data_IF_234455119160
#
_entry.id   IF_234455119160
#
_cell.length_a   1.000
_cell.length_b   1.000
_cell.length_c   1.000
_cell.angle_alpha   90.00
_cell.angle_beta   90.00
_cell.angle_gamma   90.00
#
_symmetry.space_group_name_H-M   'P 1'
#
loop_
_entity.id
_entity.type
_entity.pdbx_description
1 polymer ?
#
# COMPACT_ATOMS: atom_id res chain seq x y z
N UNK A 1 18.40 28.23 3.53
CA UNK A 1 19.57 27.42 3.62
C UNK A 1 18.72 26.23 4.54
N UNK A 2 18.33 25.50 3.75
CA UNK A 2 17.44 24.49 3.66
C UNK A 2 18.80 23.22 4.86
N UNK A 3 17.62 23.18 6.17
CA UNK A 3 17.92 22.52 7.25
C UNK A 3 18.19 21.37 7.12
N UNK A 4 19.62 20.60 7.16
CA UNK A 4 19.85 19.05 6.76
C UNK A 4 18.56 18.46 7.97
N UNK A 5 17.32 17.98 7.96
CA UNK A 5 16.68 16.94 8.44
C UNK A 5 16.58 15.57 8.54
N UNK A 6 16.89 15.14 7.32
CA UNK A 6 16.73 13.60 7.07
C UNK A 6 18.06 12.41 7.58
N UNK A 7 17.78 11.43 8.68
CA UNK A 7 18.71 10.73 8.67
C UNK A 7 18.07 8.94 8.79
N UNK A 8 18.83 8.12 8.65
CA UNK A 8 18.38 6.71 8.14
C UNK A 8 16.97 6.48 8.90
N UNK A 9 16.72 6.71 10.26
CA UNK A 9 15.75 6.79 10.97
C UNK A 9 14.04 7.08 10.33
N UNK A 10 14.13 8.87 9.79
CA UNK A 10 13.18 9.63 9.07
C UNK A 10 12.86 8.98 7.55
N UNK A 11 14.13 8.35 7.08
CA UNK A 11 13.83 7.76 5.68
C UNK A 11 13.10 6.42 5.98
N UNK A 12 13.53 5.60 7.20
CA UNK A 12 13.05 3.98 6.88
C UNK A 12 11.25 4.69 8.25
N UNK A 13 11.24 5.86 8.68
CA UNK A 13 9.64 5.98 9.07
C UNK A 13 8.95 6.16 7.86
N UNK A 14 9.30 7.04 6.98
CA UNK A 14 8.54 7.25 5.36
C UNK A 14 8.38 6.18 4.66
N UNK A 15 9.07 5.39 4.73
CA UNK A 15 9.11 4.41 3.96
C UNK A 15 8.08 2.89 4.79
N UNK A 16 8.16 2.57 6.18
CA UNK A 16 7.03 2.87 6.93
C UNK A 16 6.06 2.66 6.69
N UNK A 17 6.16 4.46 6.58
CA UNK A 17 4.41 4.61 6.04
C UNK A 17 3.82 4.74 4.62
N UNK A 18 4.66 4.69 3.62
CA UNK A 18 4.07 4.64 2.32
C UNK A 18 4.41 3.31 2.05
N UNK A 19 4.65 2.17 2.31
CA UNK A 19 4.47 0.83 2.49
C UNK A 19 3.19 0.39 3.85
N UNK A 20 2.71 1.10 4.81
CA UNK A 20 1.48 0.70 5.44
C UNK A 20 0.17 1.74 4.93
N UNK A 21 -0.23 0.99 4.17
CA UNK A 21 -1.88 1.58 3.78
C UNK A 21 -3.10 0.17 3.68
N UNK A 22 -3.92 0.73 2.47
CA UNK A 22 -5.12 0.40 2.21
C UNK A 22 -5.01 -0.81 2.21
N UNK A 23 -4.20 -1.43 1.36
CA UNK A 23 -3.14 -3.26 1.07
C UNK A 23 -3.23 -3.94 2.31
N UNK A 24 -2.87 -3.42 3.48
CA UNK A 24 -3.09 -4.14 4.55
C UNK A 24 -3.90 -4.89 5.10
N UNK A 25 -5.27 -3.92 4.87
CA UNK A 25 -6.78 -4.62 5.12
C UNK A 25 -7.34 -5.51 4.57
N UNK A 26 -6.42 -5.83 3.84
CA UNK A 26 -7.54 -7.11 2.74
C UNK A 26 -6.21 -8.24 2.95
N UNK A 27 -5.11 -8.25 3.34
CA UNK A 27 -4.08 -9.26 4.14
C UNK A 27 -4.93 -10.55 4.32
N UNK A 28 -5.73 -10.01 5.54
CA UNK A 28 -6.17 -11.23 6.77
C UNK A 28 -7.04 -12.04 5.80
N UNK A 29 -7.75 -11.46 4.96
CA UNK A 29 -8.73 -12.14 4.02
C UNK A 29 -7.66 -13.41 3.32
N UNK A 30 -6.87 -12.73 2.56
CA UNK A 30 -5.79 -13.28 1.43
C UNK A 30 -5.08 -14.66 2.31
N UNK A 31 -4.43 -14.19 3.71
CA UNK A 31 -3.98 -14.81 4.35
C UNK A 31 -5.26 -16.48 4.63
N UNK A 32 -6.31 -15.97 4.66
CA UNK A 32 -7.04 -16.94 5.44
C UNK A 32 -7.76 -17.90 3.80
N UNK A 33 -7.53 -17.04 2.40
CA UNK A 33 -7.86 -18.18 1.19
C UNK A 33 -6.61 -19.18 1.05
N UNK A 34 -5.60 -18.45 1.52
CA UNK A 34 -4.63 -19.37 0.76
C UNK A 34 -4.07 -20.51 2.32
N UNK A 35 -4.42 -19.92 3.58
CA UNK A 35 -3.89 -20.81 4.24
C UNK A 35 -2.82 -20.69 5.13
N UNK A 36 -2.29 -21.62 6.17
CA UNK A 36 -1.18 -21.06 7.10
C UNK A 36 0.08 -21.38 6.23
N UNK A 37 0.25 -22.13 5.29
CA UNK A 37 1.34 -22.34 5.03
C UNK A 37 1.82 -21.45 3.65
N UNK A 38 0.98 -21.53 2.50
CA UNK A 38 0.85 -20.43 1.21
C UNK A 38 0.85 -19.18 1.40
N UNK A 39 0.06 -18.90 2.67
CA UNK A 39 0.32 -17.55 2.45
C UNK A 39 1.04 -16.93 3.07
N UNK A 40 2.21 -17.05 4.26
CA UNK A 40 3.04 -16.72 4.40
C UNK A 40 4.50 -16.62 3.42
N UNK A 41 4.48 -18.42 2.84
CA UNK A 41 4.94 -17.91 2.14
C UNK A 41 4.75 -17.26 0.77
N UNK A 42 3.63 -16.85 0.31
CA UNK A 42 3.42 -15.92 -0.58
C UNK A 42 4.00 -14.78 -0.41
N UNK A 43 3.69 -14.12 1.26
CA UNK A 43 3.90 -12.78 1.49
C UNK A 43 5.34 -12.41 1.45
N UNK A 44 6.58 -13.63 1.72
CA UNK A 44 7.76 -13.73 1.64
C UNK A 44 8.52 -13.75 0.52
N UNK A 45 8.02 -14.00 -0.53
CA UNK A 45 7.74 -14.27 -1.95
C UNK A 45 7.95 -13.06 -2.35
N UNK A 46 6.41 -12.38 -2.23
CA UNK A 46 6.57 -10.96 -2.82
C UNK A 46 7.27 -9.76 -2.29
N UNK A 47 7.41 -9.89 -1.06
CA UNK A 47 8.59 -9.26 -0.22
C UNK A 47 9.35 -9.65 -0.42
N UNK A 48 10.32 -9.94 -1.09
CA UNK A 48 11.76 -10.66 -1.50
C UNK A 48 11.55 -9.74 -3.01
N UNK A 49 10.99 -9.85 -3.64
CA UNK A 49 10.66 -9.56 -5.19
C UNK A 49 10.73 -7.84 -4.88
N UNK A 50 9.98 -7.21 -4.22
CA UNK A 50 9.81 -6.17 -3.79
C UNK A 50 11.61 -5.60 -2.93
N UNK A 51 12.01 -6.43 -2.44
CA UNK A 51 13.50 -6.32 -1.79
C UNK A 51 14.47 -5.77 -3.02
N UNK A 52 14.18 -6.96 -3.92
CA UNK A 52 15.29 -6.68 -4.71
C UNK A 52 14.78 -5.82 -5.85
N UNK A 53 13.74 -5.54 -5.89
CA UNK A 53 13.54 -4.46 -6.63
C UNK A 53 13.99 -3.33 -6.38
N UNK A 54 13.78 -2.52 -4.95
CA UNK A 54 14.43 -1.79 -4.45
C UNK A 54 15.80 -1.60 -4.12
N UNK A 55 16.58 -2.63 -3.79
CA UNK A 55 17.89 -2.55 -3.95
C UNK A 55 18.48 -2.63 -5.40
N UNK A 56 17.96 -2.98 -6.53
CA UNK A 56 18.57 -3.21 -7.76
C UNK A 56 18.42 -1.19 -8.12
N UNK A 57 17.09 -0.86 -8.08
CA UNK A 57 16.73 0.62 -8.06
C UNK A 57 17.50 1.46 -7.20
N UNK A 58 17.99 1.29 -6.02
CA UNK A 58 19.10 2.11 -5.59
C UNK A 58 20.54 2.32 -6.33
N UNK A 59 20.86 1.21 -6.87
CA UNK A 59 21.84 1.39 -7.45
C UNK A 59 21.91 1.95 -8.86
N UNK A 60 20.82 2.02 -9.37
CA UNK A 60 20.70 2.70 -10.37
C UNK A 60 20.47 4.17 -10.34
N UNK A 61 20.15 4.85 -8.49
CA UNK A 61 20.19 5.70 -8.92
C UNK A 61 21.59 6.80 -9.04
N UNK A 62 22.43 6.37 -9.00
CA UNK A 62 23.66 7.09 -9.50
C UNK A 62 24.28 6.47 -10.76
N UNK A 63 23.91 7.26 -11.87
CA UNK A 63 24.81 6.30 -13.24
C UNK A 63 25.74 7.23 -12.83
N UNK A 64 27.30 6.98 -14.11
CA UNK A 64 27.88 7.59 -14.54
C UNK A 64 27.89 7.84 -16.30
N UNK A 65 27.76 8.63 -16.30
CA UNK A 65 28.07 9.39 -17.66
C UNK A 65 29.29 9.02 -18.65
N UNK A 66 29.32 8.73 -19.98
CA UNK A 66 30.58 9.00 -20.81
C UNK A 66 31.79 9.07 -20.36
N UNK A 67 31.40 10.93 -20.10
CA UNK A 67 32.42 11.64 -19.46
C UNK A 67 32.84 11.72 -18.08
N UNK A 68 32.50 10.79 -16.94
CA UNK A 68 33.02 10.29 -15.82
C UNK A 68 32.51 11.38 -14.90
N UNK A 69 31.09 12.21 -14.75
CA UNK A 69 30.30 12.85 -14.50
C UNK A 69 28.91 11.74 -13.53
N UNK A 70 29.23 11.84 -12.44
CA UNK A 70 27.84 11.34 -11.74
C UNK A 70 26.95 11.86 -11.85
N UNK A 71 26.04 11.22 -12.30
CA UNK A 71 24.40 11.80 -12.64
C UNK A 71 23.33 11.48 -11.47
N UNK A 72 22.44 12.31 -10.98
CA UNK A 72 21.60 11.46 -9.92
C UNK A 72 20.31 11.69 -10.28
N UNK A 73 19.22 10.56 -10.52
CA UNK A 73 17.98 10.58 -11.24
C UNK A 73 16.97 10.88 -9.70
N UNK A 74 16.09 11.78 -9.70
CA UNK A 74 15.48 12.08 -8.83
C UNK A 74 14.19 11.64 -8.58
N UNK A 75 13.72 10.78 -10.59
CA UNK A 75 12.43 9.93 -10.08
C UNK A 75 12.60 8.50 -10.87
N UNK A 76 12.22 7.61 -10.65
CA UNK A 76 12.49 5.83 -11.31
C UNK A 76 12.13 6.66 -13.17
N UNK A 77 10.90 7.67 -13.47
CA UNK A 77 11.26 7.89 -15.32
C UNK A 77 12.15 8.37 -15.41
N UNK A 78 12.86 9.12 -14.96
CA UNK A 78 14.02 9.79 -14.76
C UNK A 78 15.09 8.78 -14.77
N UNK A 79 15.36 8.05 -14.10
CA UNK A 79 16.29 6.97 -13.78
C UNK A 79 16.23 5.79 -15.45
N UNK A 80 15.08 5.61 -15.64
CA UNK A 80 14.49 4.77 -17.28
C UNK A 80 14.82 5.63 -17.98
N UNK A 81 14.69 6.84 -18.32
CA UNK A 81 15.08 7.94 -19.38
C UNK A 81 16.57 8.31 -19.69
N UNK A 82 16.95 8.24 -18.79
CA UNK A 82 18.65 8.39 -19.01
C UNK A 82 19.43 7.25 -19.16
N UNK A 83 18.82 5.77 -18.61
CA UNK A 83 19.89 4.93 -18.93
C UNK A 83 18.90 4.04 -19.68
N UNK A 84 17.71 3.81 -20.10
CA UNK A 84 17.57 2.85 -21.01
C UNK A 84 16.53 3.51 -22.01
N UNK A 85 16.49 5.29 -22.63
CA UNK A 85 16.20 5.88 -23.10
C UNK A 85 14.61 6.37 -23.42
N UNK A 86 14.33 7.32 -24.07
CA UNK A 86 12.88 7.81 -24.49
C UNK A 86 11.88 6.88 -24.92
N UNK A 87 11.93 5.85 -25.46
CA UNK A 87 10.57 4.87 -25.32
C UNK A 87 10.76 4.15 -24.37
N UNK A 88 11.58 3.08 -24.03
CA UNK A 88 11.60 2.60 -22.69
C UNK A 88 10.86 3.17 -21.32
N UNK A 89 11.16 4.93 -21.01
CA UNK A 89 10.40 5.87 -20.20
C UNK A 89 9.04 6.09 -20.59
N UNK A 90 8.94 6.18 -22.19
CA UNK A 90 7.21 6.30 -22.09
C UNK A 90 6.43 4.78 -22.13
N UNK A 91 6.72 3.72 -22.49
CA UNK A 91 6.13 2.30 -21.67
C UNK A 91 6.26 2.58 -20.49
N UNK A 92 7.43 2.45 -19.82
CA UNK A 92 6.87 3.00 -18.41
C UNK A 92 6.29 3.98 -17.56
N UNK A 93 6.26 4.90 -18.33
CA UNK A 93 5.08 6.17 -17.66
C UNK A 93 4.06 5.94 -17.59
N UNK A 94 3.60 5.24 -18.98
CA UNK A 94 2.20 4.49 -19.25
C UNK A 94 1.54 3.34 -17.65
N UNK A 95 2.96 2.51 -17.72
CA UNK A 95 2.48 1.64 -16.48
C UNK A 95 2.24 2.78 -14.99
N UNK A 96 3.18 3.44 -14.99
CA UNK A 96 3.28 3.73 -13.98
C UNK A 96 2.12 4.50 -13.19
N UNK A 97 1.77 5.51 -14.60
CA UNK A 97 0.24 6.34 -14.74
C UNK A 97 -0.93 5.24 -14.11
N UNK A 98 -1.13 3.93 -15.30
CA UNK A 98 -2.05 2.54 -14.63
C UNK A 98 -2.32 2.55 -13.18
N UNK A 99 -0.27 2.49 -12.67
CA UNK A 99 -0.52 2.28 -10.85
C UNK A 99 -1.27 3.23 -10.57
N UNK A 100 -0.96 4.26 -10.72
CA UNK A 100 -2.07 5.79 -9.99
C UNK A 100 -3.14 5.78 -9.99
N UNK A 101 -3.87 5.41 -10.93
CA UNK A 101 -4.70 5.18 -11.27
C UNK A 101 -5.67 4.29 -10.72
N UNK A 102 -5.17 3.09 -10.74
CA UNK A 102 -5.33 2.13 -9.88
C UNK A 102 -5.62 2.28 -8.65
N UNK A 103 -4.68 3.30 -7.67
CA UNK A 103 -4.38 3.01 -6.14
C UNK A 103 -5.78 4.23 -6.13
N UNK A 104 -6.33 5.39 -6.90
CA UNK A 104 -7.35 6.34 -6.83
C UNK A 104 -8.35 5.03 -6.87
N UNK A 105 -8.50 4.48 -7.58
CA UNK A 105 -9.87 3.67 -7.53
C UNK A 105 -10.17 2.96 -6.72
N UNK A 106 -9.11 2.12 -6.11
CA UNK A 106 -8.80 1.49 -5.18
C UNK A 106 -9.07 2.00 -3.48
N UNK A 107 -8.62 3.09 -3.59
CA UNK A 107 -9.11 4.38 -1.87
C UNK A 107 -10.37 4.30 -2.49
N UNK A 108 -10.97 5.15 -3.56
CA UNK A 108 -12.14 5.53 -3.49
C UNK A 108 -13.12 4.15 -3.09
N UNK A 109 -12.67 3.09 -3.56
CA UNK A 109 -13.84 1.74 -2.83
C UNK A 109 -13.47 0.93 -1.59
N UNK A 110 -12.33 1.33 -1.29
CA UNK A 110 -11.85 1.23 -0.17
C UNK A 110 -12.49 2.28 1.31
N UNK A 111 -12.18 3.27 1.04
CA UNK A 111 -13.11 4.15 1.98
C UNK A 111 -14.80 4.20 1.75
N UNK A 112 -15.42 4.16 0.49
CA UNK A 112 -16.39 3.46 0.67
C UNK A 112 -17.23 2.61 1.31
N UNK A 113 -16.66 1.50 1.34
CA UNK A 113 -16.98 0.15 2.17
C UNK A 113 -16.65 0.44 3.21
N UNK A 114 -15.44 1.14 3.80
CA UNK A 114 -15.20 1.07 5.28
C UNK A 114 -16.39 2.22 5.88
N UNK A 115 -16.93 3.48 5.32
CA UNK A 115 -18.08 4.06 5.88
C UNK A 115 -19.15 3.56 6.30
N UNK A 116 -19.69 2.65 5.16
CA UNK A 116 -20.59 1.44 4.66
C UNK A 116 -20.78 0.71 5.93
N UNK A 117 -19.69 0.01 6.41
CA UNK A 117 -19.12 -0.69 7.88
C UNK A 117 -19.73 -0.01 8.91
N UNK A 118 -19.19 1.16 9.17
CA UNK A 118 -19.29 1.75 10.29
C UNK A 118 -20.50 2.22 10.34
N UNK A 119 -21.34 2.76 9.65
CA UNK A 119 -22.84 3.05 9.86
C UNK A 119 -23.71 1.76 10.02
N UNK A 120 -23.07 0.70 9.39
CA UNK A 120 -24.12 -0.68 9.69
C UNK A 120 -23.89 -1.05 11.05
N UNK A 121 -22.35 -0.75 11.84
CA UNK A 121 -21.92 -1.28 13.11
C UNK A 121 -22.96 -0.21 14.13
N UNK A 122 -23.09 1.16 13.65
CA UNK A 122 -23.92 2.24 14.91
C UNK A 122 -25.09 1.89 14.18
N UNK A 123 -25.90 1.15 12.82
CA UNK A 123 -27.29 0.94 13.20
C UNK A 123 -27.15 -0.70 14.01
N UNK A 124 -26.81 -1.22 14.26
CA UNK A 124 -26.99 -2.50 14.79
C UNK A 124 -26.96 -2.55 16.21
N UNK A 125 -26.11 -1.23 17.04
CA UNK A 125 -26.01 -0.44 18.26
C UNK A 125 -27.07 0.07 18.68
N UNK A 126 -27.74 0.87 18.13
CA UNK A 126 -29.09 1.92 18.08
C UNK A 126 -29.82 0.76 18.14
N UNK A 127 -30.30 0.14 17.04
CA UNK A 127 -31.44 -0.44 16.87
C UNK A 127 -31.76 -2.31 17.17
N UNK A 128 -30.78 -2.63 17.18
CA UNK A 128 -30.08 -4.22 17.71
C UNK A 128 -29.95 -5.25 16.36
N UNK A 129 -28.88 -6.10 17.25
CA UNK A 129 -28.79 -6.87 15.84
C UNK A 129 -29.61 -7.32 14.87
N UNK A 130 -31.00 -7.44 15.07
CA UNK A 130 -32.12 -7.96 14.34
C UNK A 130 -32.21 -6.64 13.06
N UNK A 131 -31.60 -5.95 13.41
CA UNK A 131 -32.47 -4.25 12.18
C UNK A 131 -31.80 -4.78 11.06
N UNK A 132 -32.33 -4.33 9.76
CA UNK A 132 -32.00 -4.06 8.85
C UNK A 132 -31.91 -3.08 7.81
N UNK A 133 -30.09 -2.22 8.44
CA UNK A 133 -29.39 -1.65 8.10
C UNK A 133 -28.74 -1.77 6.58
N UNK A 134 -29.20 -1.30 5.69
CA UNK A 134 -28.53 -1.26 4.51
C UNK A 134 -28.25 0.54 4.11
N UNK A 135 -26.63 0.37 3.59
CA UNK A 135 -26.27 2.00 3.39
C UNK A 135 -25.73 1.82 1.93
N UNK A 136 -25.96 2.44 1.03
CA UNK A 136 -25.09 2.32 -0.74
C UNK A 136 -23.93 2.81 -0.36
N UNK A 137 -22.44 2.14 -0.93
CA UNK A 137 -21.34 2.19 -0.76
C UNK A 137 -21.71 3.27 -2.15
N UNK A 138 -22.20 3.21 -3.40
CA UNK A 138 -22.19 3.99 -4.69
C UNK A 138 -22.17 5.45 -3.99
N UNK A 139 -23.03 5.89 -2.55
CA UNK A 139 -23.14 6.83 -2.37
C UNK A 139 -21.83 7.82 -1.94
N UNK A 140 -21.12 6.64 -1.36
CA UNK A 140 -19.61 7.27 -0.69
C UNK A 140 -19.08 6.90 -1.34
N UNK A 141 -18.60 6.25 -2.40
CA UNK A 141 -17.68 6.46 -3.22
C UNK A 141 -17.77 7.57 -4.35
N UNK A 142 -18.90 8.16 -4.76
CA UNK A 142 -19.15 9.48 -5.42
C UNK A 142 -18.39 10.63 -4.71
N UNK A 143 -19.13 10.75 -2.88
CA UNK A 143 -18.30 11.84 -1.71
C UNK A 143 -16.74 12.17 -1.56
N UNK A 144 -16.42 10.88 -1.64
CA UNK A 144 -14.91 10.35 -1.63
C UNK A 144 -14.23 10.55 -3.38
N UNK A 145 -14.49 10.39 -3.56
CA UNK A 145 -14.27 10.39 -4.85
C UNK A 145 -14.29 12.23 -5.70
N UNK A 146 -15.41 12.93 -5.25
CA UNK A 146 -15.33 14.37 -5.40
C UNK A 146 -14.48 14.92 -4.50
N UNK A 147 -14.48 14.53 -2.99
CA UNK A 147 -13.51 15.31 -1.85
C UNK A 147 -11.98 15.12 -2.78
N UNK A 148 -11.73 13.69 -3.47
CA UNK A 148 -10.14 13.50 -3.88
C UNK A 148 -9.92 14.13 -4.89
N UNK A 149 -10.86 14.39 -5.87
CA UNK A 149 -10.32 15.95 -6.59
C UNK A 149 -10.25 16.59 -6.01
N UNK A 150 -11.25 17.49 -5.34
CA UNK A 150 -10.78 18.93 -4.79
C UNK A 150 -9.36 18.82 -4.08
N UNK A 151 -9.53 18.25 -2.94
CA UNK A 151 -7.77 17.72 -2.43
C UNK A 151 -7.01 17.67 -3.36
N UNK A 152 -6.60 17.00 -4.43
CA UNK A 152 -5.68 17.22 -5.56
C UNK A 152 -5.81 18.32 -6.38
N UNK A 153 -6.09 19.51 -6.30
CA UNK A 153 -5.98 20.70 -6.70
C UNK A 153 -5.42 21.80 -5.83
N UNK A 154 -4.71 21.15 -4.49
CA UNK A 154 -4.15 21.58 -3.14
C UNK A 154 -2.43 22.02 -4.21
N UNK A 155 -1.72 23.11 -4.21
CA UNK A 155 -0.84 23.13 -4.88
C UNK A 155 0.51 23.14 -4.24
N UNK A 156 0.55 23.08 -3.05
CA UNK A 156 1.32 22.96 -1.90
C UNK A 156 1.65 21.89 -0.91
N UNK A 157 2.76 21.10 -1.06
CA UNK A 157 3.03 19.84 -0.34
C UNK A 157 3.67 20.18 0.59
N UNK A 158 4.72 21.10 0.83
CA UNK A 158 5.71 21.84 1.88
C UNK A 158 4.93 21.06 2.88
N UNK A 159 3.87 20.96 3.55
CA UNK A 159 3.37 21.04 4.58
C UNK A 159 2.41 19.68 5.13
N UNK A 160 2.96 18.64 4.17
CA UNK A 160 2.00 17.96 4.54
C UNK A 160 2.56 16.25 5.10
N UNK A 161 3.87 16.78 5.87
CA UNK A 161 4.46 15.87 6.66
C UNK A 161 3.46 15.18 7.97
N UNK A 162 2.76 16.13 8.20
CA UNK A 162 1.45 15.68 9.47
C UNK A 162 0.45 14.88 8.83
N UNK A 163 0.41 14.55 7.32
CA UNK A 163 -0.58 13.64 6.54
C UNK A 163 0.32 12.12 6.78
N UNK A 164 1.25 12.44 6.80
CA UNK A 164 2.01 10.86 6.92
C UNK A 164 1.61 10.67 8.28
N UNK A 165 2.24 11.39 9.10
CA UNK A 165 2.55 11.26 10.83
C UNK A 165 0.55 10.34 10.87
N UNK A 166 0.08 11.50 11.02
CA UNK A 166 -1.63 10.55 10.61
C UNK A 166 -1.88 9.13 9.70
N UNK A 167 -1.16 9.24 8.75
CA UNK A 167 -1.38 7.46 8.42
C UNK A 167 -0.65 6.98 8.93
N UNK A 168 0.38 6.91 9.57
CA UNK A 168 0.98 5.87 10.52
C UNK A 168 0.22 5.91 11.84
N UNK A 169 -0.04 6.72 12.38
CA UNK A 169 -1.17 6.25 13.78
C UNK A 169 -1.95 5.59 13.22
N UNK A 170 -2.46 5.90 12.13
CA UNK A 170 -4.08 5.23 11.78
C UNK A 170 -3.37 3.56 11.42
N UNK A 171 -2.23 3.51 10.95
CA UNK A 171 -1.54 2.28 10.23
C UNK A 171 -1.52 1.54 11.61
N UNK A 172 -0.60 2.00 12.26
CA UNK A 172 -0.67 1.12 13.84
C UNK A 172 -1.89 0.84 14.82
N UNK A 173 -2.76 1.64 14.69
CA UNK A 173 -4.22 1.59 15.40
C UNK A 173 -4.61 0.40 14.74
N UNK A 174 -5.29 0.24 13.13
CA UNK A 174 -5.53 -0.77 13.00
C UNK A 174 -4.90 -2.29 12.86
N UNK A 175 -3.78 -1.98 12.83
CA UNK A 175 -2.85 -3.34 13.01
C UNK A 175 -3.29 -3.85 14.46
N UNK A 176 -2.72 -2.85 15.49
CA UNK A 176 -3.37 -3.43 16.56
C UNK A 176 -5.07 -4.18 17.42
N UNK A 177 -5.80 -3.03 16.47
CA UNK A 177 -7.00 -3.26 16.67
C UNK A 177 -7.23 -4.96 15.93
N UNK A 178 -6.67 -5.33 14.97
CA UNK A 178 -6.86 -6.11 14.40
C UNK A 178 -6.16 -7.89 14.76
N UNK A 179 -4.92 -7.62 15.82
CA UNK A 179 -3.76 -8.33 16.18
C UNK A 179 -4.70 -8.75 17.72
N UNK A 180 -5.50 -7.80 18.28
CA UNK A 180 -6.01 -7.65 19.56
C UNK A 180 -7.54 -8.57 19.24
N UNK A 181 -7.79 -8.23 18.69
CA UNK A 181 -9.24 -9.03 18.46
C UNK A 181 -9.45 -10.12 17.51
N UNK A 182 -8.25 -10.74 17.03
CA UNK A 182 -7.51 -11.72 16.78
C UNK A 182 -7.13 -12.91 17.91
N UNK A 183 -6.19 -12.68 18.78
CA UNK A 183 -5.83 -13.07 20.28
C UNK A 183 -7.18 -13.23 20.80
N UNK A 184 -7.78 -12.37 20.76
CA UNK A 184 -9.18 -12.16 21.62
C UNK A 184 -9.91 -13.77 21.31
N UNK A 185 -10.12 -13.81 19.85
CA UNK A 185 -10.83 -14.42 19.38
C UNK A 185 -9.99 -16.48 19.62
N UNK A 186 -8.79 -16.30 19.10
CA UNK A 186 -7.93 -17.43 19.79
C UNK A 186 -8.25 -17.94 21.29
N UNK A 187 -8.40 -17.10 22.03
CA UNK A 187 -8.55 -17.43 23.63
C UNK A 187 -10.06 -17.54 23.25
N UNK A 188 -11.13 -17.04 23.30
CA UNK A 188 -12.55 -17.40 23.20
C UNK A 188 -12.71 -18.85 22.68
N UNK A 189 -12.04 -18.98 21.65
CA UNK A 189 -12.59 -20.80 20.84
C UNK A 189 -11.69 -21.23 21.46
N UNK A 190 -10.57 -21.46 22.56
CA UNK A 190 -9.57 -22.14 23.07
C UNK A 190 -9.20 -23.47 21.79
N UNK A 191 -8.91 -22.86 20.62
CA UNK A 191 -7.84 -23.40 19.81
C UNK A 191 -7.62 -22.90 18.42
N UNK A 192 -6.38 -23.02 18.18
CA UNK A 192 -5.95 -21.98 16.57
C UNK A 192 -6.58 -22.76 15.56
N UNK A 193 -7.76 -22.08 15.00
CA UNK A 193 -8.43 -22.66 13.54
C UNK A 193 -7.88 -22.02 13.19
N UNK A 194 -8.18 -22.76 11.55
CA UNK A 194 -7.81 -22.55 10.31
C UNK A 194 -6.90 -23.85 9.46
N UNK A 195 -7.34 -23.64 8.09
CA UNK A 195 -6.82 -24.76 6.91
C UNK A 195 -5.46 -24.60 6.58
N UNK A 196 -4.77 -25.70 6.49
CA UNK A 196 -3.43 -25.50 5.73
C UNK A 196 -3.34 -25.08 4.14
N UNK A 197 -4.64 -25.42 3.55
CA UNK A 197 -5.27 -25.41 2.21
C UNK A 197 -6.37 -23.77 2.15
N UNK A 198 -6.24 -23.41 3.21
CA UNK A 198 -6.78 -22.25 3.22
C UNK A 198 -8.62 -22.40 3.42
N UNK A 199 -9.62 -21.44 3.38
CA UNK A 199 -11.05 -21.48 3.45
C UNK A 199 -11.24 -22.81 2.17
N UNK A 200 -12.36 -23.34 2.37
CA UNK A 200 -12.96 -24.62 1.03
C UNK A 200 -13.81 -23.20 0.81
N UNK A 201 -13.80 -24.13 -0.58
CA UNK A 201 -14.56 -23.45 -1.72
C UNK A 201 -16.00 -24.48 -2.27
N UNK A 202 -16.64 -23.56 -2.84
CA UNK A 202 -17.57 -25.18 -3.39
C UNK A 202 -17.62 -25.70 -4.30
N UNK A 203 -16.68 -24.86 -5.01
CA UNK A 203 -15.93 -25.64 -6.29
C UNK A 203 -14.48 -25.26 -6.57
N UNK A 204 -13.58 -26.08 -7.44
CA UNK A 204 -12.44 -25.76 -7.69
C UNK A 204 -12.29 -24.47 -8.50
N UNK A 205 -13.19 -23.79 -9.05
CA UNK A 205 -13.08 -22.70 -10.08
C UNK A 205 -12.89 -21.72 -8.90
N UNK A 206 -13.99 -21.66 -8.26
CA UNK A 206 -13.85 -20.60 -7.26
C UNK A 206 -12.76 -20.53 -6.14
N UNK A 207 -12.21 -21.76 -5.70
CA UNK A 207 -11.23 -22.04 -4.99
C UNK A 207 -10.02 -21.09 -5.95
N UNK A 208 -9.62 -21.41 -7.08
CA UNK A 208 -8.75 -21.52 -7.86
C UNK A 208 -8.85 -19.24 -7.90
N UNK A 209 -10.13 -18.81 -8.39
CA UNK A 209 -10.24 -17.44 -8.21
C UNK A 209 -10.05 -16.80 -6.94
N UNK A 210 -10.14 -17.20 -5.85
CA UNK A 210 -10.27 -16.64 -4.66
C UNK A 210 -8.68 -16.68 -4.14
N UNK A 211 -7.61 -17.99 -4.64
CA UNK A 211 -6.60 -17.87 -4.41
C UNK A 211 -5.96 -16.97 -5.82
N UNK A 212 -6.26 -16.64 -6.45
CA UNK A 212 -5.98 -15.28 -7.51
C UNK A 212 -6.41 -14.23 -7.04
N UNK A 213 -7.05 -13.59 -6.29
CA UNK A 213 -7.56 -12.87 -5.82
C UNK A 213 -6.33 -12.39 -4.43
N UNK A 214 -5.83 -13.29 -3.66
CA UNK A 214 -5.41 -13.61 -2.47
C UNK A 214 -4.28 -12.91 -3.05
N UNK A 215 -3.44 -13.61 -4.14
CA UNK A 215 -2.27 -13.38 -4.39
C UNK A 215 -2.11 -11.80 -5.34
N UNK A 216 -3.39 -11.60 -5.63
CA UNK A 216 -3.38 -10.25 -6.00
C UNK A 216 -2.97 -9.10 -5.19
N UNK A 217 -4.11 -9.25 -4.27
CA UNK A 217 -3.88 -8.05 -2.91
C UNK A 217 -2.92 -8.25 -2.43
N UNK A 218 -2.05 -9.55 -2.07
CA UNK A 218 -0.53 -9.46 -1.43
C UNK A 218 0.25 -8.77 -2.61
N UNK A 219 0.21 -9.14 -3.81
CA UNK A 219 0.90 -8.12 -4.52
C UNK A 219 0.74 -6.45 -4.52
N UNK A 220 -0.18 -6.17 -4.32
CA UNK A 220 -1.05 -4.50 -4.25
C UNK A 220 -0.38 -4.21 -2.79
N UNK A 221 -0.31 -5.06 -1.54
CA UNK A 221 0.25 -4.85 -0.71
C UNK A 221 1.59 -4.43 -0.68
N UNK A 222 2.25 -4.06 -1.81
CA UNK A 222 3.70 -4.52 -1.66
C UNK A 222 4.47 -3.34 -2.98
N UNK A 223 3.88 -2.08 -2.87
CA UNK A 223 3.89 -1.37 -4.49
C UNK A 223 5.09 -0.14 -4.35
N UNK A 224 5.84 -0.58 -3.26
CA UNK A 224 6.85 0.07 -3.04
C UNK A 224 7.93 0.99 -4.19
N UNK A 225 8.12 -0.04 -5.31
CA UNK A 225 9.91 0.13 -6.20
C UNK A 225 8.97 1.34 -6.86
N UNK A 226 8.02 1.60 -7.29
CA UNK A 226 7.88 3.07 -7.95
C UNK A 226 7.90 4.03 -7.43
N UNK A 227 7.95 4.37 -5.95
CA UNK A 227 7.79 5.64 -5.14
C UNK A 227 9.08 5.89 -4.63
N UNK A 228 10.23 4.81 -4.58
CA UNK A 228 11.54 4.58 -3.73
C UNK A 228 12.14 5.51 -4.46
N UNK A 229 12.96 5.61 -5.36
CA UNK A 229 13.82 6.73 -5.83
C UNK A 229 13.06 8.22 -5.24
N UNK A 230 12.33 8.79 -5.55
CA UNK A 230 11.24 9.91 -4.60
C UNK A 230 11.73 10.11 -3.61
N UNK A 231 11.32 8.84 -2.48
CA UNK A 231 11.43 9.40 -1.42
C UNK A 231 12.88 9.22 -0.97
N UNK A 232 13.98 8.03 -1.60
CA UNK A 232 15.21 8.10 -1.23
C UNK A 232 15.97 9.89 -1.71
N UNK A 233 15.71 10.17 -2.81
CA UNK A 233 16.26 11.63 -3.30
C UNK A 233 15.77 12.47 -2.37
N UNK A 234 14.31 12.55 -2.09
CA UNK A 234 13.80 13.56 -1.27
C UNK A 234 14.50 14.02 0.64
N UNK A 235 14.77 12.63 1.04
CA UNK A 235 15.40 12.52 2.52
C UNK A 235 17.07 12.06 2.66
N UNK A 236 17.46 11.64 1.74
CA UNK A 236 18.78 11.00 1.68
C UNK A 236 19.51 11.78 1.11
N UNK A 237 19.44 12.44 0.28
CA UNK A 237 20.51 13.44 -0.61
C UNK A 237 20.00 14.30 -1.28
N UNK A 238 19.49 15.11 -1.15
CA UNK A 238 19.13 16.33 -0.90
C UNK A 238 20.02 17.65 -0.28
N UNK A 239 21.36 16.80 -0.10
CA UNK A 239 22.65 17.80 0.35
C UNK A 239 24.18 16.89 0.43
N UNK A 240 24.45 16.44 -0.84
CA UNK A 240 25.76 16.15 -0.85
C UNK A 240 26.51 17.01 0.20
N UNK A 241 27.69 15.65 1.10
CA UNK A 241 28.72 16.47 1.77
C UNK A 241 29.23 17.47 0.94
N UNK A 242 29.85 18.56 1.33
CA UNK A 242 30.66 19.74 0.61
C UNK A 242 32.18 18.91 0.81
#
# INVERSE_FOLDING_TARGET
>A
MAEKTGNEWTALAHIITAVIGSGVLSLGWSMSQLGWIAGPIAMLCFASVTLTSALLLSNCYKSTDSDLHTITHASYLDAVHSILGIRSAWFCGIIVGINFIKIGIVYTITSAISIGAIQKSNCYHYEGHNATCSYSNTKYMIIFGSLQGLVSQIPDFHNTEWLSVIAAIMSFTYSFIGSGLSLAKIIDNGEIMGGIGGLPASNPSKKVWSVAQALGNIAFAFPFSVVFLEIQVHQIYIHPPK
#
